data_IF_467319561132
#
_entry.id   IF_467319561132
#
_cell.length_a   1.000
_cell.length_b   1.000
_cell.length_c   1.000
_cell.angle_alpha   90.00
_cell.angle_beta   90.00
_cell.angle_gamma   90.00
#
_symmetry.space_group_name_H-M   'P 1'
#
loop_
_entity.id
_entity.type
_entity.pdbx_description
1 polymer ?
#
# COMPACT_ATOMS: atom_id res chain seq x y z
N UNK A 1 19.63 -32.35 -0.52
CA UNK A 1 18.14 -32.11 -0.03
C UNK A 1 17.49 -31.33 -0.97
N UNK A 2 16.01 -31.22 -1.33
CA UNK A 2 15.52 -30.18 -1.99
C UNK A 2 15.25 -28.71 -1.02
N UNK A 3 15.44 -27.43 -1.51
CA UNK A 3 14.52 -26.47 -1.42
C UNK A 3 13.65 -25.58 -2.70
N UNK A 4 13.27 -24.70 -2.12
CA UNK A 4 12.13 -23.60 -3.02
C UNK A 4 12.56 -22.49 -2.80
N UNK A 5 12.27 -21.71 -3.87
CA UNK A 5 12.30 -20.17 -3.47
C UNK A 5 11.15 -19.56 -4.56
N UNK A 6 9.57 -19.08 -4.44
CA UNK A 6 9.09 -18.95 -5.08
C UNK A 6 9.11 -17.24 -5.05
N UNK A 7 9.37 -16.82 -6.09
CA UNK A 7 9.25 -15.35 -6.07
C UNK A 7 7.91 -14.77 -7.25
N UNK A 8 7.09 -14.10 -6.25
CA UNK A 8 5.91 -13.62 -7.40
C UNK A 8 5.93 -12.03 -7.39
N UNK A 9 5.78 -11.56 -8.31
CA UNK A 9 5.30 -10.18 -8.65
C UNK A 9 3.73 -10.04 -8.95
N UNK A 10 3.43 -9.27 -7.95
CA UNK A 10 2.26 -8.88 -7.74
C UNK A 10 2.23 -7.00 -7.95
N UNK A 11 1.06 -7.07 -8.40
CA UNK A 11 0.55 -5.32 -8.37
C UNK A 11 1.33 -4.13 -8.64
N UNK A 12 1.84 -4.59 -9.45
CA UNK A 12 2.84 -2.98 -10.55
C UNK A 12 1.88 -2.57 -11.31
N UNK A 13 0.95 -1.16 -10.52
CA UNK A 13 0.38 -0.70 -11.67
C UNK A 13 0.67 0.24 -12.89
N UNK A 14 2.09 -0.26 -13.28
CA UNK A 14 2.55 -0.35 -14.47
C UNK A 14 3.63 -1.04 -14.79
N UNK A 15 4.18 -1.44 -16.20
CA UNK A 15 5.29 -1.90 -16.60
C UNK A 15 6.49 -1.14 -15.32
N UNK A 16 7.55 -1.94 -15.75
CA UNK A 16 8.77 -0.96 -15.08
C UNK A 16 9.76 -0.22 -15.88
N UNK A 17 10.15 1.04 -15.40
CA UNK A 17 10.76 1.98 -16.61
C UNK A 17 12.14 1.17 -17.27
N UNK A 18 11.88 1.57 -18.84
CA UNK A 18 12.26 0.70 -19.66
C UNK A 18 14.24 0.69 -18.77
N UNK A 19 14.73 -0.55 -18.72
CA UNK A 19 16.01 -0.53 -18.48
C UNK A 19 15.99 -0.94 -16.57
N UNK A 20 15.06 -0.94 -16.21
CA UNK A 20 15.12 -1.38 -14.76
C UNK A 20 14.45 -2.69 -15.18
N UNK A 21 15.42 -3.37 -13.61
CA UNK A 21 15.43 -4.78 -13.71
C UNK A 21 15.17 -5.27 -12.31
N UNK A 22 14.78 -7.07 -12.08
CA UNK A 22 14.90 -7.01 -10.63
C UNK A 22 16.28 -8.28 -10.71
N UNK A 23 17.04 -8.45 -9.54
CA UNK A 23 17.68 -9.54 -9.48
C UNK A 23 17.46 -10.40 -8.28
N UNK A 24 18.23 -11.82 -7.93
CA UNK A 24 17.63 -12.59 -7.21
C UNK A 24 19.17 -13.17 -6.61
N UNK A 25 19.85 -12.97 -5.62
CA UNK A 25 21.00 -12.64 -4.60
C UNK A 25 20.52 -14.12 -3.79
N UNK A 26 22.02 -14.86 -3.67
CA UNK A 26 22.07 -15.49 -2.93
C UNK A 26 23.27 -15.84 -2.03
N UNK A 27 23.32 -15.61 -0.60
CA UNK A 27 24.58 -15.00 -0.11
C UNK A 27 25.44 -14.00 -0.80
N UNK A 28 24.49 -13.10 -0.84
CA UNK A 28 25.51 -11.96 -2.05
C UNK A 28 25.65 -12.40 -3.54
N UNK A 29 25.92 -13.46 -4.24
CA UNK A 29 25.88 -13.75 -5.55
C UNK A 29 24.51 -13.75 -6.13
N UNK A 30 24.82 -12.95 -7.26
CA UNK A 30 23.91 -12.82 -8.11
C UNK A 30 23.20 -13.80 -8.88
N UNK A 31 22.24 -14.51 -8.97
CA UNK A 31 21.55 -15.96 -9.27
C UNK A 31 20.80 -16.24 -10.38
N UNK A 32 20.18 -14.99 -10.52
CA UNK A 32 19.36 -14.61 -11.75
C UNK A 32 19.26 -12.96 -11.82
N UNK A 33 19.56 -13.01 -12.94
CA UNK A 33 19.39 -11.35 -13.20
C UNK A 33 18.75 -10.38 -14.82
N UNK A 34 17.62 -11.89 -15.53
CA UNK A 34 17.13 -11.40 -16.13
C UNK A 34 15.72 -11.59 -15.70
N UNK A 35 15.71 -11.11 -14.27
CA UNK A 35 13.70 -11.05 -13.88
C UNK A 35 13.42 -9.20 -14.40
N UNK A 36 12.99 -10.08 -15.60
CA UNK A 36 11.59 -8.70 -16.13
C UNK A 36 10.16 -9.08 -15.80
N UNK A 37 9.44 -8.05 -15.58
CA UNK A 37 8.33 -7.97 -14.77
C UNK A 37 7.00 -9.18 -15.15
N UNK A 38 7.45 -9.15 -16.60
CA UNK A 38 6.53 -9.52 -17.54
C UNK A 38 5.22 -10.91 -17.17
N UNK A 39 5.32 -11.76 -16.71
CA UNK A 39 5.20 -12.88 -16.07
C UNK A 39 4.17 -12.62 -14.77
N UNK A 40 2.73 -12.95 -15.66
CA UNK A 40 1.59 -13.17 -13.96
C UNK A 40 1.99 -14.56 -13.00
N UNK A 41 2.89 -15.37 -13.67
CA UNK A 41 3.04 -16.78 -13.11
C UNK A 41 4.50 -16.05 -11.81
N UNK A 42 4.58 -16.98 -11.33
CA UNK A 42 5.10 -17.16 -9.96
C UNK A 42 6.62 -17.58 -10.84
N UNK A 43 7.87 -17.28 -10.55
CA UNK A 43 8.72 -17.84 -10.91
C UNK A 43 9.39 -18.39 -9.77
N UNK A 44 9.82 -20.06 -10.01
CA UNK A 44 10.08 -20.58 -8.96
C UNK A 44 11.36 -21.30 -9.38
N UNK A 45 12.74 -20.95 -8.07
CA UNK A 45 13.89 -21.64 -8.08
C UNK A 45 14.08 -22.59 -7.15
N UNK A 46 13.99 -24.24 -7.88
CA UNK A 46 14.89 -25.48 -7.20
C UNK A 46 16.07 -25.17 -6.63
N UNK A 47 16.43 -25.59 -5.71
CA UNK A 47 17.44 -25.69 -5.01
C UNK A 47 18.08 -27.51 -4.77
N UNK A 48 18.90 -27.96 -5.19
CA UNK A 48 19.37 -28.82 -4.99
C UNK A 48 20.69 -28.82 -4.38
N UNK A 49 20.93 -29.55 -2.99
CA UNK A 49 22.03 -29.64 -2.12
C UNK A 49 22.66 -31.08 -2.30
N UNK A 50 24.08 -31.13 -2.37
CA UNK A 50 24.76 -32.16 -2.46
C UNK A 50 25.95 -31.75 -1.22
N UNK A 51 26.75 -32.85 -0.96
CA UNK A 51 27.48 -32.14 0.19
C UNK A 51 28.47 -31.50 -0.25
N UNK A 52 28.64 -30.64 -1.16
CA UNK A 52 29.54 -29.22 -1.63
C UNK A 52 28.87 -28.64 -2.21
N UNK A 53 28.23 -28.63 -2.95
CA UNK A 53 27.36 -28.04 -3.87
C UNK A 53 25.50 -27.62 -4.17
N UNK A 54 25.09 -26.23 -4.23
CA UNK A 54 23.78 -26.49 -4.61
C UNK A 54 23.74 -26.47 -5.96
N UNK A 55 23.20 -26.95 -6.77
CA UNK A 55 22.99 -26.65 -8.12
C UNK A 55 20.99 -25.75 -7.81
N UNK A 56 21.21 -24.74 -8.69
CA UNK A 56 19.66 -24.47 -8.95
C UNK A 56 19.01 -24.14 -10.13
N UNK A 57 17.95 -24.35 -9.98
CA UNK A 57 17.04 -24.51 -11.57
C UNK A 57 16.23 -23.88 -10.90
N UNK A 58 15.97 -22.60 -12.51
CA UNK A 58 14.52 -22.40 -12.62
C UNK A 58 13.61 -22.76 -13.01
N UNK A 59 12.18 -22.51 -12.87
CA UNK A 59 10.98 -23.29 -13.84
C UNK A 59 11.02 -23.68 -15.07
N UNK A 60 11.37 -22.85 -16.13
CA UNK A 60 11.67 -22.87 -17.22
C UNK A 60 12.46 -23.76 -17.48
N UNK A 61 13.31 -24.64 -16.82
CA UNK A 61 14.36 -25.48 -16.84
C UNK A 61 15.72 -25.28 -17.16
N UNK A 62 15.92 -23.48 -16.59
CA UNK A 62 17.30 -22.84 -16.74
C UNK A 62 18.27 -23.30 -15.66
N UNK A 63 19.60 -23.34 -15.88
CA UNK A 63 20.65 -23.97 -15.15
C UNK A 63 20.66 -22.68 -14.11
N UNK A 64 20.94 -22.22 -13.20
CA UNK A 64 21.51 -20.85 -12.90
C UNK A 64 22.84 -21.38 -12.10
N UNK A 65 23.64 -20.31 -11.62
CA UNK A 65 25.06 -20.49 -10.66
C UNK A 65 24.94 -21.44 -9.96
N UNK A 66 25.39 -22.08 -9.64
CA UNK A 66 25.74 -23.34 -8.11
C UNK A 66 26.30 -22.22 -6.96
N UNK A 67 25.81 -22.61 -5.84
CA UNK A 67 26.38 -22.10 -4.44
C UNK A 67 27.20 -23.10 -3.87
N UNK A 68 27.84 -22.24 -3.11
CA UNK A 68 28.41 -23.54 -1.64
C UNK A 68 26.99 -23.72 -0.57
N UNK A 69 27.51 -25.12 -0.65
CA UNK A 69 25.89 -26.21 0.28
C UNK A 69 26.35 -26.03 1.78
N UNK A 70 24.91 -24.98 2.56
CA UNK A 70 24.89 -24.61 3.48
C UNK A 70 23.63 -25.00 4.82
N UNK A 71 23.58 -25.11 5.81
CA UNK A 71 22.32 -25.06 6.18
C UNK A 71 21.21 -23.96 6.18
N UNK A 72 21.62 -23.07 5.94
CA UNK A 72 21.09 -21.73 5.81
C UNK A 72 21.11 -20.88 4.48
N UNK A 73 20.57 -19.93 4.03
CA UNK A 73 20.98 -19.01 3.02
C UNK A 73 20.27 -17.70 2.93
N UNK A 74 21.05 -17.00 2.83
CA UNK A 74 20.28 -15.35 3.15
C UNK A 74 19.88 -15.06 1.09
N UNK A 75 18.71 -14.80 1.22
CA UNK A 75 18.46 -14.60 0.19
C UNK A 75 17.79 -12.97 0.12
N UNK A 76 18.31 -12.41 -1.00
CA UNK A 76 18.12 -11.15 -1.36
C UNK A 76 17.03 -11.01 -2.82
N UNK A 77 16.26 -10.29 -2.95
CA UNK A 77 15.65 -9.70 -3.59
C UNK A 77 16.04 -8.38 -3.63
N UNK A 78 16.83 -7.85 -5.41
CA UNK A 78 17.12 -6.21 -5.27
C UNK A 78 16.64 -5.74 -6.57
N UNK A 79 16.23 -4.45 -6.79
CA UNK A 79 15.36 -3.76 -8.12
C UNK A 79 17.30 -3.03 -8.55
N UNK A 80 17.73 -3.13 -9.76
CA UNK A 80 18.66 -2.29 -10.29
C UNK A 80 18.15 -1.52 -11.47
N UNK A 81 18.72 -0.23 -11.08
CA UNK A 81 17.90 1.05 -12.22
C UNK A 81 18.89 1.36 -13.48
N UNK A 82 18.40 1.86 -14.34
CA UNK A 82 18.91 2.12 -15.34
C UNK A 82 20.68 2.36 -15.64
N UNK A 83 20.85 3.63 -13.82
CA UNK A 83 22.03 4.02 -14.11
C UNK A 83 22.91 2.78 -13.30
N UNK A 84 22.61 1.23 -13.32
CA UNK A 84 23.08 0.59 -12.37
C UNK A 84 23.16 0.72 -10.96
N UNK A 85 22.06 1.84 -10.53
CA UNK A 85 22.07 1.53 -8.66
C UNK A 85 21.10 0.73 -8.25
N UNK A 86 21.33 0.12 -7.55
CA UNK A 86 21.18 -1.50 -6.33
C UNK A 86 20.29 -0.58 -5.33
N UNK A 87 18.84 -1.35 -5.28
CA UNK A 87 18.74 -1.31 -4.16
C UNK A 87 17.57 -2.51 -3.49
N UNK A 88 18.06 -3.12 -2.21
CA UNK A 88 17.59 -4.44 -2.07
C UNK A 88 16.11 -3.50 -1.80
N UNK A 89 14.86 -4.89 -2.19
CA UNK A 89 13.92 -4.87 -1.86
C UNK A 89 13.10 -5.46 -0.63
N UNK A 90 13.82 -6.89 -0.28
CA UNK A 90 13.55 -7.79 0.22
C UNK A 90 14.58 -8.49 0.65
N UNK A 91 15.25 -8.95 2.17
CA UNK A 91 15.98 -10.33 2.12
C UNK A 91 15.20 -11.05 3.52
N UNK A 92 15.66 -12.05 3.27
CA UNK A 92 15.20 -13.46 4.12
C UNK A 92 15.63 -14.73 3.94
N UNK A 93 15.58 -15.33 4.89
CA UNK A 93 17.05 -16.38 5.66
C UNK A 93 16.06 -17.53 4.98
N UNK A 94 16.65 -18.10 3.96
CA UNK A 94 15.88 -19.93 3.05
C UNK A 94 16.83 -20.99 4.02
N UNK A 95 16.26 -21.58 5.12
CA UNK A 95 16.75 -22.77 5.53
C UNK A 95 16.52 -23.93 4.67
N UNK A 96 17.45 -25.01 4.90
CA UNK A 96 17.71 -26.32 4.00
C UNK A 96 16.41 -26.83 4.00
N UNK A 97 16.07 -27.46 3.23
CA UNK A 97 14.89 -28.56 3.25
C UNK A 97 13.66 -27.33 2.68
N UNK A 98 13.64 -26.31 3.13
CA UNK A 98 12.16 -25.32 3.18
C UNK A 98 12.12 -24.92 1.96
N UNK A 99 10.82 -24.12 1.71
CA UNK A 99 10.21 -23.05 0.92
C UNK A 99 10.26 -22.18 1.55
N UNK A 100 10.49 -21.04 0.52
CA UNK A 100 10.44 -19.61 1.20
C UNK A 100 9.88 -18.66 -0.54
N UNK A 101 8.36 -17.90 0.29
CA UNK A 101 7.88 -17.34 -0.67
C UNK A 101 7.99 -15.63 -0.69
N UNK A 102 8.63 -15.19 -1.66
CA UNK A 102 9.14 -13.75 -1.64
C UNK A 102 7.45 -12.51 -2.84
N UNK A 103 7.19 -12.25 -1.95
CA UNK A 103 6.07 -11.49 -2.94
C UNK A 103 6.95 -9.47 -3.04
N UNK A 104 7.19 -9.56 -4.31
CA UNK A 104 7.88 -8.09 -5.13
C UNK A 104 6.44 -7.16 -5.47
N UNK A 105 6.07 -6.69 -4.61
CA UNK A 105 5.29 -5.09 -4.84
C UNK A 105 5.88 -4.11 -5.30
N UNK A 106 5.73 -3.29 -6.35
CA UNK A 106 5.94 -1.33 -6.66
C UNK A 106 5.00 -0.96 -7.01
N UNK A 107 4.56 0.39 -6.35
CA UNK A 107 3.70 1.23 -6.97
C UNK A 107 4.36 2.14 -8.01
N UNK A 108 4.23 1.77 -8.95
CA UNK A 108 4.70 2.32 -10.42
C UNK A 108 3.38 3.30 -10.93
N UNK A 109 3.28 4.53 -10.27
CA UNK A 109 1.71 5.29 -10.88
C UNK A 109 2.27 6.26 -12.23
N UNK A 110 1.08 5.65 -13.13
CA UNK A 110 1.05 6.46 -14.41
C UNK A 110 0.77 8.19 -13.78
N UNK A 111 1.65 9.55 -14.31
CA UNK A 111 0.75 10.86 -14.26
C UNK A 111 0.08 11.01 -16.00
N UNK A 112 -1.10 10.72 -16.21
CA UNK A 112 -1.51 11.64 -17.45
C UNK A 112 -2.18 12.90 -17.63
N UNK A 113 -0.92 13.52 -18.39
CA UNK A 113 -1.08 14.61 -18.22
C UNK A 113 -2.59 15.05 -19.39
N UNK A 114 -3.40 15.90 -18.70
CA UNK A 114 -4.33 16.55 -19.65
C UNK A 114 -4.45 18.09 -19.26
N UNK A 115 -4.96 18.81 -20.40
CA UNK A 115 -4.85 20.44 -20.06
C UNK A 115 -6.34 20.78 -20.35
N UNK A 116 -6.23 21.49 -18.90
CA UNK A 116 -6.69 22.83 -18.39
C UNK A 116 -7.22 23.35 -16.81
N UNK A 117 -6.87 24.71 -16.15
CA UNK A 117 -7.59 24.83 -15.50
C UNK A 117 -6.65 25.61 -14.20
N UNK A 118 -7.47 26.53 -13.76
CA UNK A 118 -6.82 27.71 -12.62
C UNK A 118 -6.14 26.95 -11.40
N UNK A 119 -5.79 27.51 -10.43
CA UNK A 119 -4.69 27.00 -9.65
C UNK A 119 -4.89 27.32 -8.20
N UNK A 120 -5.40 27.01 -7.11
CA UNK A 120 -5.07 27.31 -5.95
C UNK A 120 -4.94 26.20 -4.61
N UNK A 121 -4.36 26.82 -3.96
CA UNK A 121 -3.27 25.77 -2.75
C UNK A 121 -3.31 24.55 -2.14
N UNK A 122 -3.29 24.19 -3.14
CA UNK A 122 -2.94 22.42 -2.80
C UNK A 122 -1.31 22.13 -3.62
N UNK A 123 -0.40 21.65 -3.28
CA UNK A 123 0.65 21.45 -3.81
C UNK A 123 0.87 20.43 -4.92
N UNK A 124 1.25 21.36 -6.16
CA UNK A 124 1.17 20.27 -7.56
C UNK A 124 2.46 20.23 -7.83
N UNK A 125 2.52 19.23 -8.96
CA UNK A 125 3.87 19.50 -9.88
C UNK A 125 3.41 20.27 -10.68
N UNK A 126 4.87 21.23 -11.08
CA UNK A 126 4.60 22.17 -12.21
C UNK A 126 5.96 21.83 -13.05
N UNK A 127 5.28 21.81 -14.43
CA UNK A 127 6.04 20.79 -15.80
C UNK A 127 5.66 22.01 -16.83
N UNK A 128 6.92 22.79 -17.30
CA UNK A 128 7.14 24.23 -17.84
C UNK A 128 8.00 23.60 -19.28
N UNK A 129 7.42 23.49 -20.32
CA UNK A 129 7.83 23.28 -21.57
C UNK A 129 7.71 24.22 -22.75
N UNK A 130 8.31 24.31 -23.63
CA UNK A 130 8.08 25.36 -24.74
C UNK A 130 7.76 24.60 -25.84
N UNK A 131 6.39 25.37 -26.18
CA UNK A 131 6.26 24.93 -27.54
C UNK A 131 6.99 25.56 -28.81
N UNK A 132 7.58 25.08 -29.27
CA UNK A 132 8.54 25.36 -30.72
C UNK A 132 7.38 25.73 -32.11
N UNK A 133 7.15 26.45 -32.15
CA UNK A 133 6.63 26.67 -33.49
C UNK A 133 7.59 27.59 -34.20
N UNK A 134 7.31 27.75 -35.78
CA UNK A 134 8.11 28.65 -36.58
C UNK A 134 9.05 29.71 -36.20
N UNK A 135 8.11 30.60 -35.03
CA UNK A 135 8.84 31.92 -34.54
C UNK A 135 8.35 32.36 -33.33
N UNK A 136 7.69 31.45 -32.16
CA UNK A 136 7.70 31.34 -31.09
C UNK A 136 7.29 30.11 -30.34
N UNK A 137 8.04 30.78 -28.97
CA UNK A 137 8.52 30.03 -27.74
C UNK A 137 7.01 29.83 -26.84
N UNK A 138 6.04 29.15 -26.77
CA UNK A 138 4.98 28.98 -25.60
C UNK A 138 5.34 28.26 -24.31
N UNK A 139 4.95 28.71 -22.99
CA UNK A 139 5.47 27.97 -22.47
C UNK A 139 4.05 27.45 -21.86
N UNK A 140 4.07 26.51 -21.73
CA UNK A 140 2.84 25.42 -21.08
C UNK A 140 2.89 25.50 -19.51
N UNK A 141 2.20 25.83 -18.52
CA UNK A 141 2.68 24.68 -17.27
C UNK A 141 1.28 23.80 -17.23
N UNK A 142 1.91 22.79 -16.67
CA UNK A 142 1.00 21.51 -16.45
C UNK A 142 0.96 21.61 -15.07
N UNK A 143 -0.04 21.17 -14.45
CA UNK A 143 -0.36 20.61 -13.09
C UNK A 143 -0.73 19.60 -12.81
N UNK A 144 0.00 18.90 -11.94
CA UNK A 144 -0.50 17.26 -12.16
C UNK A 144 -1.68 17.03 -10.09
N UNK A 145 -2.16 16.57 -9.86
CA UNK A 145 -2.81 16.01 -8.58
C UNK A 145 -2.54 14.51 -8.69
N UNK A 146 -1.73 14.18 -7.70
CA UNK A 146 -1.13 12.77 -7.69
C UNK A 146 -1.90 12.24 -6.01
N UNK A 147 -2.64 12.35 -5.96
CA UNK A 147 -3.58 11.97 -4.46
C UNK A 147 -3.48 10.39 -4.28
N UNK A 148 -3.07 8.90 -5.30
CA UNK A 148 -3.06 8.14 -4.48
C UNK A 148 -1.49 7.72 -3.68
N UNK A 149 -1.03 8.53 -4.23
CA UNK A 149 0.69 8.56 -3.91
C UNK A 149 0.93 9.58 -2.62
N UNK A 150 0.33 10.18 -2.60
CA UNK A 150 0.03 11.35 -1.29
C UNK A 150 -0.51 10.73 -0.49
N UNK A 151 -0.88 9.85 -0.06
CA UNK A 151 -2.48 8.89 0.66
C UNK A 151 -1.11 8.00 0.92
N UNK A 152 -0.56 7.25 0.14
CA UNK A 152 0.26 6.39 0.43
C UNK A 152 1.68 6.66 0.83
N UNK A 153 2.08 7.83 0.50
CA UNK A 153 3.54 8.11 1.14
C UNK A 153 3.20 8.76 2.89
N UNK A 154 2.32 9.65 2.96
CA UNK A 154 1.76 9.70 3.95
C UNK A 154 1.38 8.78 5.13
N UNK A 155 0.34 7.57 4.90
CA UNK A 155 0.09 6.26 5.62
C UNK A 155 1.62 6.08 5.76
N UNK A 156 2.48 5.31 4.68
CA UNK A 156 3.61 4.85 4.92
C UNK A 156 4.87 5.72 6.05
N UNK A 157 4.65 7.07 5.86
CA UNK A 157 5.64 7.51 6.88
C UNK A 157 4.84 7.50 8.54
N UNK A 158 4.09 6.83 8.87
CA UNK A 158 3.27 6.66 9.83
C UNK A 158 3.99 4.68 10.10
N UNK A 159 4.66 4.25 9.45
CA UNK A 159 4.66 2.77 9.42
C UNK A 159 5.43 2.63 10.94
N UNK A 160 4.83 1.52 12.03
CA UNK A 160 5.67 1.82 12.89
C UNK A 160 5.39 2.02 14.39
N UNK A 161 4.56 3.46 14.10
CA UNK A 161 3.95 4.40 14.61
C UNK A 161 3.48 3.54 16.08
N UNK A 162 3.30 3.55 17.33
CA UNK A 162 2.69 3.55 18.19
C UNK A 162 1.27 4.39 18.44
N UNK A 163 1.55 5.31 18.21
CA UNK A 163 0.28 6.65 18.23
C UNK A 163 -0.88 6.34 18.00
N UNK A 164 -1.61 5.05 17.54
CA UNK A 164 -2.90 4.31 17.06
C UNK A 164 -2.85 3.55 17.69
N UNK A 165 -1.67 2.92 18.40
CA UNK A 165 -2.06 1.38 19.38
C UNK A 165 -3.38 1.43 20.45
N UNK A 166 -3.91 0.61 20.24
CA UNK A 166 -4.78 0.41 21.77
C UNK A 166 -4.88 0.79 22.56
N UNK A 167 -3.70 0.61 23.12
CA UNK A 167 -3.36 0.66 24.69
C UNK A 167 -2.76 2.56 24.59
N UNK A 168 -3.13 3.27 23.62
CA UNK A 168 -3.19 4.56 23.62
C UNK A 168 -4.05 5.36 23.83
N UNK A 169 -3.89 6.77 24.17
CA UNK A 169 -4.57 7.95 23.84
C UNK A 169 -4.50 8.29 22.64
N UNK A 170 -5.60 8.73 21.91
CA UNK A 170 -5.13 9.62 20.72
C UNK A 170 -6.33 10.53 20.61
N UNK A 171 -5.96 12.02 20.19
CA UNK A 171 -7.14 12.81 19.73
C UNK A 171 -5.99 12.69 17.54
N UNK A 172 -7.27 12.90 17.32
CA UNK A 172 -7.66 12.47 15.77
C UNK A 172 -7.16 14.24 15.12
N UNK A 173 -6.11 13.94 13.95
CA UNK A 173 -6.13 16.00 13.46
C UNK A 173 -7.39 16.43 13.57
N UNK A 174 -7.12 17.68 13.67
CA UNK A 174 -7.78 18.73 13.78
C UNK A 174 -8.94 18.98 12.94
N UNK A 175 -10.02 18.62 12.51
CA UNK A 175 -10.98 18.82 11.44
C UNK A 175 -11.00 20.04 10.41
N UNK A 176 -10.39 19.68 9.34
CA UNK A 176 -10.03 21.42 8.42
C UNK A 176 -10.69 22.48 8.62
N UNK A 177 -12.41 22.12 8.64
CA UNK A 177 -13.03 23.50 8.62
C UNK A 177 -13.87 23.61 9.92
N UNK A 178 -13.52 22.18 10.93
CA UNK A 178 -14.16 22.68 12.24
C UNK A 178 -13.31 23.15 13.22
N UNK A 179 -11.93 22.76 13.19
CA UNK A 179 -10.94 23.08 13.93
C UNK A 179 -10.81 22.05 15.09
N UNK A 180 -11.97 21.24 15.41
CA UNK A 180 -12.23 20.43 16.64
C UNK A 180 -11.59 18.96 16.21
N UNK A 181 -10.68 18.58 17.43
CA UNK A 181 -10.05 17.08 17.41
C UNK A 181 -11.11 16.57 17.96
N UNK A 182 -11.27 15.06 17.80
CA UNK A 182 -11.65 13.82 18.68
C UNK A 182 -10.81 13.37 19.62
N UNK A 183 -11.20 13.21 20.96
CA UNK A 183 -10.46 12.15 21.25
C UNK A 183 -10.99 10.68 21.49
N UNK A 184 -9.78 9.50 21.24
CA UNK A 184 -10.24 8.69 21.18
C UNK A 184 -9.39 7.68 22.61
N UNK A 185 -9.95 7.27 23.59
CA UNK A 185 -9.64 6.37 24.48
C UNK A 185 -8.19 5.52 24.51
N UNK A 186 -7.71 5.23 25.51
CA UNK A 186 -7.00 3.89 25.69
C UNK A 186 -7.89 2.74 25.73
N UNK A 187 -7.48 1.65 25.26
CA UNK A 187 -8.14 0.75 24.96
C UNK A 187 -9.07 0.69 24.18
N UNK A 188 -8.85 1.05 22.68
CA UNK A 188 -9.98 1.21 21.84
C UNK A 188 -9.19 1.04 20.56
N UNK A 189 -9.96 0.17 19.70
CA UNK A 189 -9.39 0.23 17.98
C UNK A 189 -9.01 1.68 17.23
N UNK A 190 -8.58 2.00 16.90
CA UNK A 190 -8.59 3.33 15.86
C UNK A 190 -7.62 3.52 14.17
N UNK A 191 -8.27 2.38 13.77
CA UNK A 191 -7.82 2.23 12.56
C UNK A 191 -8.53 3.15 11.19
N UNK A 192 -10.41 3.46 11.78
CA UNK A 192 -10.73 4.97 10.96
C UNK A 192 -9.90 6.33 11.65
N UNK A 193 -9.18 6.38 12.78
CA UNK A 193 -8.29 7.56 13.33
C UNK A 193 -7.41 7.97 12.71
N UNK A 194 -6.59 6.65 12.23
CA UNK A 194 -5.48 6.41 11.34
C UNK A 194 -5.58 6.77 9.57
N UNK A 195 -7.32 6.29 9.27
CA UNK A 195 -7.56 6.60 8.02
C UNK A 195 -7.44 8.03 7.58
N UNK A 196 -8.37 8.32 8.90
CA UNK A 196 -8.95 10.26 8.89
C UNK A 196 -7.89 11.21 8.66
N UNK A 197 -6.46 10.34 9.80
CA UNK A 197 -5.50 11.54 10.20
C UNK A 197 -4.37 11.74 8.70
N UNK A 198 -4.44 10.20 8.01
CA UNK A 198 -3.56 10.32 6.95
C UNK A 198 -4.26 11.08 5.68
N UNK A 199 -5.59 11.56 5.62
CA UNK A 199 -6.26 11.86 4.40
C UNK A 199 -6.20 13.50 4.92
N UNK A 200 -6.40 13.69 6.25
CA UNK A 200 -6.41 15.10 6.96
C UNK A 200 -5.43 15.50 6.48
N UNK A 201 -4.22 14.63 6.92
CA UNK A 201 -2.46 15.49 6.92
C UNK A 201 -2.31 16.14 5.30
N UNK A 202 -2.97 15.59 4.47
CA UNK A 202 -2.80 15.83 3.07
C UNK A 202 -3.57 16.62 2.70
N UNK A 203 -4.64 17.24 3.21
CA UNK A 203 -5.43 18.22 3.14
C UNK A 203 -6.95 17.72 2.75
N UNK A 204 -6.97 16.37 2.43
CA UNK A 204 -8.55 15.51 2.11
C UNK A 204 -9.37 16.03 3.27
N UNK A 205 -10.75 16.53 3.18
CA UNK A 205 -11.37 17.02 4.00
C UNK A 205 -12.41 15.51 3.87
N UNK A 206 -12.03 14.92 5.11
CA UNK A 206 -13.08 13.81 5.53
C UNK A 206 -14.10 14.16 6.16
N UNK A 207 -15.58 13.46 6.08
CA UNK A 207 -16.59 14.06 6.56
C UNK A 207 -16.49 13.85 8.06
N UNK A 208 -17.19 14.02 9.12
CA UNK A 208 -16.88 14.14 10.58
C UNK A 208 -18.38 13.73 10.42
N UNK A 209 -18.98 12.32 11.24
CA UNK A 209 -20.01 11.94 11.24
C UNK A 209 -20.47 11.56 12.90
N UNK A 210 -22.15 12.48 13.01
CA UNK A 210 -22.62 12.16 13.92
C UNK A 210 -23.01 10.94 14.85
N UNK A 211 -22.75 10.01 15.60
CA UNK A 211 -22.68 8.91 15.92
C UNK A 211 -24.07 8.78 17.40
N UNK A 212 -24.54 10.19 18.07
CA UNK A 212 -25.28 10.10 18.81
C UNK A 212 -25.51 11.37 19.36
N UNK A 213 -26.50 12.29 19.28
CA UNK A 213 -26.70 13.50 20.06
C UNK A 213 -27.17 13.26 21.84
N UNK A 214 -26.80 14.28 22.64
CA UNK A 214 -27.60 13.70 24.20
C UNK A 214 -29.10 14.23 23.81
N UNK A 215 -29.71 13.49 24.40
CA UNK A 215 -31.16 13.91 24.85
C UNK A 215 -31.69 14.84 25.92
N UNK A 216 -30.12 15.50 26.75
CA UNK A 216 -30.38 15.96 27.72
C UNK A 216 -29.70 17.18 27.58
N UNK A 217 -28.42 17.58 26.64
CA UNK A 217 -27.71 18.61 26.55
C UNK A 217 -28.18 18.77 25.28
N UNK A 218 -28.82 20.22 25.15
CA UNK A 218 -29.05 21.06 23.95
C UNK A 218 -27.75 21.24 23.42
N UNK A 219 -26.97 20.79 22.16
CA UNK A 219 -26.11 20.85 21.64
C UNK A 219 -25.20 20.03 21.53
N UNK A 220 -25.05 19.05 22.28
CA UNK A 220 -23.91 17.73 22.63
C UNK A 220 -24.22 16.56 21.32
N UNK A 221 -23.27 16.79 20.75
CA UNK A 221 -23.10 15.81 19.80
C UNK A 221 -21.57 15.11 19.44
N UNK A 222 -21.86 13.27 19.76
CA UNK A 222 -20.73 12.90 19.48
C UNK A 222 -20.24 12.78 17.88
N UNK A 223 -19.99 13.36 17.26
CA UNK A 223 -19.24 13.75 15.80
C UNK A 223 -17.72 12.61 15.93
N UNK A 224 -17.25 11.75 15.03
CA UNK A 224 -15.95 11.11 14.94
C UNK A 224 -16.33 11.24 13.50
N UNK A 225 -14.83 10.70 13.17
CA UNK A 225 -14.65 9.95 11.89
C UNK A 225 -15.67 8.96 11.73
N UNK A 226 -15.58 8.54 9.91
CA UNK A 226 -16.33 7.68 10.07
C UNK A 226 -15.39 6.55 10.26
N UNK A 227 -16.44 5.68 10.70
CA UNK A 227 -16.52 4.42 11.28
C UNK A 227 -15.97 3.15 10.29
N UNK A 228 -15.08 2.03 10.35
CA UNK A 228 -15.01 0.85 9.59
C UNK A 228 -16.02 0.27 8.75
N UNK A 229 -17.26 0.56 9.73
CA UNK A 229 -18.42 -0.16 8.95
C UNK A 229 -19.38 1.01 8.11
N UNK A 230 -19.12 1.90 8.41
CA UNK A 230 -19.13 3.31 7.43
C UNK A 230 -18.67 3.36 5.98
N UNK A 231 -17.04 3.20 6.40
CA UNK A 231 -16.61 2.96 5.28
C UNK A 231 -16.89 1.36 4.16
N UNK A 232 -17.49 0.99 4.98
CA UNK A 232 -17.96 -0.36 4.36
C UNK A 232 -19.37 -0.67 3.71
N UNK A 233 -20.02 0.56 4.07
CA UNK A 233 -21.25 1.31 3.35
C UNK A 233 -21.55 1.58 2.06
N UNK A 234 -21.77 0.98 0.81
CA UNK A 234 -21.71 1.54 -0.22
C UNK A 234 -23.21 2.56 -0.53
N UNK A 235 -23.44 2.59 0.10
CA UNK A 235 -24.49 3.91 0.01
C UNK A 235 -24.21 5.52 0.86
N UNK A 236 -23.34 5.17 1.43
CA UNK A 236 -22.36 6.40 2.67
C UNK A 236 -21.33 6.63 2.21
N UNK A 237 -20.86 8.38 2.58
CA UNK A 237 -19.79 8.47 2.48
C UNK A 237 -19.47 9.01 0.75
N UNK A 238 -21.18 9.04 0.01
CA UNK A 238 -20.71 9.50 -1.54
C UNK A 238 -20.25 11.11 -2.01
N UNK A 239 -20.14 11.81 -0.69
CA UNK A 239 -20.06 13.15 -1.08
C UNK A 239 -18.35 12.97 -2.16
N UNK A 240 -17.64 12.46 -1.35
CA UNK A 240 -16.04 12.62 -1.39
C UNK A 240 -15.87 11.14 -1.79
N UNK A 241 -16.41 10.34 -2.02
CA UNK A 241 -15.47 8.90 -2.08
C UNK A 241 -17.01 7.95 -3.04
N UNK A 242 -16.00 6.93 -4.30
CA UNK A 242 -16.40 6.40 -4.85
C UNK A 242 -16.66 4.57 -4.26
N UNK A 243 -17.92 3.94 -4.08
CA UNK A 243 -17.63 2.61 -3.90
C UNK A 243 -17.00 1.52 -4.86
N UNK A 244 -15.79 1.09 -4.69
CA UNK A 244 -15.64 0.16 -5.43
C UNK A 244 -15.79 -1.37 -5.11
N UNK A 245 -15.59 -2.19 -5.95
CA UNK A 245 -15.07 -3.61 -5.80
C UNK A 245 -13.84 -4.04 -5.87
N UNK A 246 -13.08 -3.62 -6.59
CA UNK A 246 -11.55 -3.87 -6.71
C UNK A 246 -11.35 -3.41 -6.44
N UNK A 247 -9.76 -3.36 -5.66
CA UNK A 247 -8.81 -2.80 -4.93
C UNK A 247 -7.56 -1.97 -5.66
N UNK A 248 -7.70 0.01 -5.69
CA UNK A 248 -6.15 0.14 -6.31
C UNK A 248 -5.22 1.08 -5.61
N UNK A 249 -4.22 1.04 -5.56
CA UNK A 249 -3.33 1.83 -4.49
C UNK A 249 -3.87 3.08 -4.33
N UNK A 250 -4.16 3.71 -2.67
CA UNK A 250 -4.78 4.58 -2.10
C UNK A 250 -5.90 4.19 -1.74
N UNK A 251 -6.84 3.63 -2.55
CA UNK A 251 -8.21 3.27 -1.71
C UNK A 251 -8.09 3.05 -0.64
N UNK A 252 -9.14 3.07 0.32
CA UNK A 252 -9.27 3.15 1.85
C UNK A 252 -10.25 1.91 1.35
N UNK A 253 -9.90 0.62 1.67
CA UNK A 253 -10.47 -0.96 2.43
C UNK A 253 -11.44 -1.18 2.82
N UNK A 254 -12.11 -1.49 3.02
CA UNK A 254 -13.03 -1.75 4.59
C UNK A 254 -14.11 -2.67 4.55
N UNK A 255 -13.78 -3.50 5.63
CA UNK A 255 -15.29 -4.42 5.79
C UNK A 255 -15.94 -3.98 7.36
N UNK A 256 -16.83 -4.23 7.21
CA UNK A 256 -17.87 -4.45 8.69
C UNK A 256 -18.70 -5.54 8.90
N UNK A 257 -17.99 -5.71 10.21
CA UNK A 257 -18.13 -6.50 11.65
C UNK A 257 -18.96 -6.76 12.52
N UNK A 258 -19.87 -7.23 13.20
CA UNK A 258 -20.37 -6.36 14.41
C UNK A 258 -19.57 -7.23 15.66
N UNK A 259 -18.01 -6.58 15.65
CA UNK A 259 -17.62 -6.53 17.18
C UNK A 259 -18.24 -5.79 18.26
N UNK A 260 -17.45 -6.50 19.46
CA UNK A 260 -18.08 -6.22 20.64
C UNK A 260 -18.34 -4.96 20.76
N UNK A 261 -16.75 -4.29 20.19
CA UNK A 261 -15.86 -3.05 20.40
C UNK A 261 -15.56 -2.34 19.34
N UNK A 262 -16.13 -3.00 18.02
CA UNK A 262 -15.59 -2.27 16.32
C UNK A 262 -16.77 -2.48 15.59
N UNK A 263 -17.10 -1.77 14.90
CA UNK A 263 -17.49 -1.65 13.55
C UNK A 263 -17.11 -2.71 12.19
N UNK A 264 -15.81 -3.18 12.47
CA UNK A 264 -14.86 -4.15 11.66
C UNK A 264 -13.58 -3.51 11.44
N UNK A 265 -13.18 -3.06 10.19
CA UNK A 265 -11.58 -2.84 9.94
C UNK A 265 -11.59 -1.96 8.92
N UNK A 266 -10.41 -1.10 8.53
CA UNK A 266 -10.12 0.02 7.60
C UNK A 266 -8.78 0.22 7.46
N UNK A 267 -8.34 0.31 6.08
CA UNK A 267 -6.80 0.33 5.94
C UNK A 267 -6.76 1.47 4.56
N UNK A 268 -5.57 1.61 4.68
CA UNK A 268 -5.11 2.22 2.41
C UNK A 268 -4.59 0.87 1.93
N UNK A 269 -5.04 0.25 1.01
CA UNK A 269 -4.68 -0.30 -0.06
C UNK A 269 -2.79 0.28 -0.71
N UNK A 270 -2.22 -0.50 -0.09
CA UNK A 270 -1.11 -0.14 -0.93
C UNK A 270 -0.99 -0.94 -2.38
N UNK A 271 -1.66 -2.18 -2.65
CA UNK A 271 -1.53 -2.78 -3.90
C UNK A 271 -2.99 -3.92 -3.13
N UNK A 272 -3.35 -4.70 -4.22
CA UNK A 272 -4.06 -6.02 -4.63
C UNK A 272 -3.21 -7.21 -3.21
N UNK A 273 -3.93 -7.71 -2.18
CA UNK A 273 -3.34 -8.11 -1.36
C UNK A 273 -2.60 -7.94 -0.90
N UNK A 274 -2.32 -6.32 -0.10
CA UNK A 274 -1.46 -5.11 0.44
C UNK A 274 -1.82 -4.31 1.21
N UNK A 275 -2.05 -3.79 2.70
CA UNK A 275 -2.51 -2.96 3.03
C UNK A 275 -1.74 -2.27 4.34
N UNK A 276 -1.96 -0.91 4.69
CA UNK A 276 -1.43 -0.01 5.53
C UNK A 276 -2.36 0.17 6.68
N UNK A 277 -2.70 -0.30 8.08
CA UNK A 277 -3.60 0.25 8.91
C UNK A 277 -2.75 0.18 9.97
N UNK A 278 -3.82 0.43 11.34
CA UNK A 278 -3.57 0.56 12.63
C UNK A 278 -4.28 -0.44 13.34
N UNK A 279 -2.96 -1.77 13.94
CA UNK A 279 -3.09 -2.76 14.09
C UNK A 279 -3.77 -2.52 16.11
N UNK A 280 -3.48 -3.33 16.72
CA UNK A 280 -3.68 -3.23 18.44
C UNK A 280 -2.72 -2.87 18.94
N UNK A 281 -0.89 -2.63 17.87
CA UNK A 281 -0.09 -2.54 18.73
C UNK A 281 0.75 -0.97 18.13
N UNK A 282 0.41 -1.39 16.35
CA UNK A 282 0.96 0.05 15.82
C UNK A 282 0.49 -0.06 14.49
N UNK A 283 1.04 0.94 13.35
CA UNK A 283 0.72 0.67 12.13
C UNK A 283 1.08 0.01 11.52
N UNK A 284 0.86 -0.69 10.70
CA UNK A 284 1.66 -1.73 9.90
C UNK A 284 1.27 -2.27 8.16
N UNK A 285 2.30 -3.08 7.50
CA UNK A 285 1.90 -3.08 6.41
C UNK A 285 1.31 -4.24 6.18
N UNK A 286 1.13 -5.31 5.84
CA UNK A 286 0.01 -6.48 6.56
C UNK A 286 -0.97 -6.40 4.86
N UNK A 287 -1.07 -8.01 5.28
CA UNK A 287 -2.66 -8.26 4.18
C UNK A 287 -3.21 -8.62 4.78
N UNK A 288 -4.24 -7.30 6.05
CA UNK A 288 -5.16 -7.93 6.77
C UNK A 288 -6.36 -7.13 5.44
N UNK A 289 -7.62 -7.39 5.48
CA UNK A 289 -8.50 -7.61 4.26
C UNK A 289 -8.28 -8.27 3.16
N UNK A 290 -7.42 -9.15 2.70
CA UNK A 290 -6.67 -10.00 1.81
C UNK A 290 -6.66 -11.29 2.12
N UNK A 291 -6.94 -11.75 3.31
CA UNK A 291 -6.08 -12.96 3.84
C UNK A 291 -7.01 -14.19 3.03
N UNK A 292 -8.70 -13.93 3.14
CA UNK A 292 -9.43 -15.18 2.56
C UNK A 292 -8.89 -15.76 0.97
N UNK A 293 -8.93 -14.22 0.43
CA UNK A 293 -8.86 -14.33 -1.04
C UNK A 293 -7.43 -14.71 -1.51
N UNK A 294 -6.50 -14.67 0.04
CA UNK A 294 -5.27 -15.21 -0.81
C UNK A 294 -4.81 -16.44 -0.03
N UNK A 295 -5.40 -17.25 0.24
CA UNK A 295 -5.30 -18.36 1.21
C UNK A 295 -4.64 -18.54 2.63
N UNK A 296 -4.88 -17.19 3.40
CA UNK A 296 -3.80 -17.16 4.47
C UNK A 296 -4.60 -16.93 5.35
N UNK A 297 -5.68 -16.94 5.55
CA UNK A 297 -6.57 -16.41 6.36
C UNK A 297 -6.77 -17.81 7.78
N UNK A 298 -6.43 -17.02 8.99
CA UNK A 298 -7.18 -17.72 10.07
C UNK A 298 -8.94 -17.49 10.29
N UNK A 299 -9.68 -18.58 11.22
CA UNK A 299 -11.47 -18.10 11.16
C UNK A 299 -11.60 -17.18 11.32
N UNK A 300 -11.46 -16.60 11.79
CA UNK A 300 -12.16 -15.10 12.11
C UNK A 300 -11.66 -13.92 11.30
N UNK A 301 -10.83 -14.39 10.62
CA UNK A 301 -10.12 -13.26 9.40
C UNK A 301 -11.16 -12.53 8.50
N UNK A 302 -11.25 -11.58 7.81
CA UNK A 302 -12.23 -11.11 7.22
C UNK A 302 -11.54 -10.41 6.04
N UNK A 303 -12.06 -10.18 4.33
CA UNK A 303 -11.15 -9.30 3.41
C UNK A 303 -12.35 -7.85 3.13
N UNK A 304 -11.72 -6.91 2.77
CA UNK A 304 -11.75 -5.76 2.11
C UNK A 304 -13.54 -6.15 1.21
N UNK A 305 -14.28 -5.63 1.57
CA UNK A 305 -16.06 -6.06 0.72
C UNK A 305 -15.72 -4.54 0.09
N UNK A 306 -15.65 -3.28 0.27
CA UNK A 306 -15.66 -2.35 -0.23
C UNK A 306 -14.33 -1.64 -0.41
N UNK A 307 -13.86 -0.86 -1.22
CA UNK A 307 -12.82 -0.12 -1.60
C UNK A 307 -13.10 1.49 -2.20
N UNK A 308 -12.96 2.20 -1.27
CA UNK A 308 -13.52 3.75 -0.99
C UNK A 308 -11.94 4.54 -1.96
N UNK A 309 -12.58 4.95 -3.52
CA UNK A 309 -12.30 6.08 -4.23
C UNK A 309 -12.02 7.32 -4.21
N UNK A 310 -11.09 8.24 -3.84
CA UNK A 310 -11.11 9.77 -3.81
C UNK A 310 -12.25 10.22 -4.58
N UNK A 311 -12.64 11.03 -4.76
CA UNK A 311 -13.72 11.15 -6.09
C UNK A 311 -13.10 12.36 -6.88
N UNK A 312 -12.52 13.53 -6.11
CA UNK A 312 -11.67 15.05 -6.12
C UNK A 312 -10.33 14.93 -6.94
N UNK A 313 -10.18 13.76 -7.93
CA UNK A 313 -8.96 13.83 -8.76
C UNK A 313 -9.28 14.97 -10.06
N UNK A 314 -10.30 15.97 -9.55
CA UNK A 314 -10.84 16.96 -10.74
C UNK A 314 -10.44 18.03 -9.62
N UNK A 315 -9.68 18.76 -10.37
CA UNK A 315 -9.67 20.13 -9.93
C UNK A 315 -11.53 20.82 -9.50
N UNK A 316 -11.62 22.07 -8.52
CA UNK A 316 -12.58 22.85 -8.39
C UNK A 316 -12.20 24.14 -9.00
#
# INVERSE_FOLDING_TARGET
MKSEIKLVFKDFLMQPPKGVKFQLLIDGLVIDDNIVQNDDKPRIYSLVSDKTQTAITRSDAQKLPSIKSRDSYEVTVQIVGNSGAKKAMHTATLNSGKSLSIVAVSPWVKVPLSTSGKVSNDTFYEVEYGVKRRDETRTVKVVIQDMPRRILMEALSHRGSTEWAGNKVKHSLPHPTLKKSVEFRAESNKCNVFVYDVLTAIGVNVAMIEHGSSKYIPGYSKVSPPTAGEWADENRLLNSWSAEKSPLPGDVGAYAVNYSDASGHVGFVLTQGVCISASWDKIEVNDVGFRIASGNAARSDHDFTIFRRYKFSKPQ
#
